data_IF_936420301276
#
_entry.id   IF_936420301276
#
_cell.length_a   1.000
_cell.length_b   1.000
_cell.length_c   1.000
_cell.angle_alpha   90.00
_cell.angle_beta   90.00
_cell.angle_gamma   90.00
#
_symmetry.space_group_name_H-M   'P 1'
#
loop_
_entity.id
_entity.type
_entity.pdbx_description
1 polymer ?
#
# COMPACT_ATOMS: atom_id res chain seq x y z
N UNK A 1 -0.35 16.96 26.75
CA UNK A 1 -1.15 16.02 26.72
C UNK A 1 -1.65 15.05 25.58
N UNK A 2 -2.32 15.70 24.32
CA UNK A 2 -2.26 15.44 23.47
C UNK A 2 -1.28 14.81 22.71
N UNK A 3 -0.25 15.63 22.73
CA UNK A 3 1.23 14.97 22.30
C UNK A 3 1.62 14.06 22.07
N UNK A 4 0.86 13.70 24.10
CA UNK A 4 1.78 12.46 24.28
C UNK A 4 0.47 11.00 23.43
N UNK A 5 -0.58 11.45 23.53
CA UNK A 5 -1.58 10.08 22.99
C UNK A 5 -0.86 10.02 21.39
N UNK A 6 -0.42 10.81 21.16
CA UNK A 6 0.08 11.07 19.39
C UNK A 6 1.52 9.70 19.28
N UNK A 7 2.29 10.25 20.29
CA UNK A 7 3.59 9.06 20.53
C UNK A 7 3.23 7.68 21.14
N UNK A 8 2.14 7.72 21.95
CA UNK A 8 1.71 6.46 22.32
C UNK A 8 1.05 5.98 21.31
N UNK A 9 0.51 6.41 20.24
CA UNK A 9 -0.46 5.63 19.09
C UNK A 9 0.72 4.95 18.22
N UNK A 10 1.76 5.61 17.88
CA UNK A 10 2.91 5.51 16.98
C UNK A 10 3.36 4.44 17.51
N UNK A 11 4.20 4.01 18.84
CA UNK A 11 4.84 3.32 19.36
C UNK A 11 3.92 2.03 19.19
N UNK A 12 2.62 1.84 19.01
CA UNK A 12 1.48 0.67 19.00
C UNK A 12 0.75 -0.03 17.98
N UNK A 13 1.43 -0.12 17.27
CA UNK A 13 1.18 -0.75 15.93
C UNK A 13 0.74 -2.50 15.80
N UNK A 14 -0.46 -2.21 15.53
CA UNK A 14 -1.69 -3.18 15.87
C UNK A 14 -0.61 -4.53 14.94
N UNK A 15 -1.01 -5.77 15.29
CA UNK A 15 0.05 -6.87 14.77
C UNK A 15 -0.11 -6.78 13.17
N UNK A 16 -1.51 -7.06 13.14
CA UNK A 16 -1.85 -7.55 11.64
C UNK A 16 -1.36 -6.51 10.82
N UNK A 17 -1.43 -4.88 11.28
CA UNK A 17 -0.79 -3.73 10.24
C UNK A 17 0.66 -4.13 10.19
N UNK A 18 1.53 -4.22 11.30
CA UNK A 18 2.55 -4.78 10.87
C UNK A 18 3.44 -6.14 10.17
N UNK A 19 2.30 -6.95 10.26
CA UNK A 19 2.49 -8.51 9.81
C UNK A 19 2.20 -7.96 8.12
N UNK A 20 0.87 -6.83 7.77
CA UNK A 20 0.57 -6.44 6.53
C UNK A 20 1.42 -5.82 5.35
N UNK A 21 2.31 -5.22 6.73
CA UNK A 21 3.69 -3.86 5.71
C UNK A 21 4.77 -5.22 5.45
N UNK A 22 5.09 -6.15 6.50
CA UNK A 22 5.77 -7.28 6.31
C UNK A 22 5.97 -8.12 5.03
N UNK A 23 4.55 -8.46 5.04
CA UNK A 23 4.52 -9.50 3.93
C UNK A 23 4.08 -8.71 2.61
N UNK A 24 3.57 -7.04 2.27
CA UNK A 24 3.72 -6.92 1.30
C UNK A 24 5.58 -5.96 0.84
N UNK A 25 5.86 -6.11 2.27
CA UNK A 25 7.25 -5.85 1.63
C UNK A 25 7.81 -6.64 1.04
N UNK A 26 7.96 -8.15 1.17
CA UNK A 26 7.97 -9.56 0.30
C UNK A 26 7.61 -9.15 -1.11
N UNK A 27 6.57 -8.99 -0.80
CA UNK A 27 6.06 -8.93 -2.11
C UNK A 27 6.47 -8.10 -3.29
N UNK A 28 7.17 -6.85 -2.55
CA UNK A 28 7.06 -5.90 -3.66
C UNK A 28 8.86 -6.64 -4.21
N UNK A 29 9.41 -7.06 -3.31
CA UNK A 29 11.20 -7.51 -3.60
C UNK A 29 10.28 -8.32 -4.31
N UNK A 30 9.54 -9.33 -4.09
CA UNK A 30 9.59 -10.54 -5.11
C UNK A 30 9.68 -10.32 -6.57
N UNK A 31 8.64 -9.11 -6.73
CA UNK A 31 7.88 -9.13 -8.07
C UNK A 31 9.19 -8.36 -8.46
N UNK A 32 9.81 -7.56 -8.16
CA UNK A 32 11.12 -6.78 -8.63
C UNK A 32 11.96 -7.46 -9.08
N UNK A 33 12.24 -9.06 -8.12
CA UNK A 33 13.20 -9.99 -8.70
C UNK A 33 12.70 -10.72 -9.67
N UNK A 34 11.25 -11.11 -9.50
CA UNK A 34 10.87 -11.89 -11.12
C UNK A 34 11.05 -11.01 -11.96
N UNK A 35 11.06 -9.76 -12.05
CA UNK A 35 11.32 -8.93 -13.11
C UNK A 35 12.60 -8.39 -13.32
N UNK A 36 13.51 -8.96 -12.83
CA UNK A 36 14.54 -8.99 -12.86
C UNK A 36 15.47 -7.22 -12.79
N UNK A 37 14.76 -6.78 -11.96
CA UNK A 37 14.84 -5.47 -11.60
C UNK A 37 15.61 -5.61 -10.23
N UNK A 38 17.05 -4.41 -10.63
CA UNK A 38 17.80 -4.08 -9.42
C UNK A 38 16.92 -2.86 -8.36
N UNK A 39 17.13 -2.59 -6.76
CA UNK A 39 16.38 -1.72 -6.07
C UNK A 39 16.99 -0.65 -6.63
N UNK A 40 18.52 -0.57 -7.26
CA UNK A 40 18.49 0.70 -7.96
C UNK A 40 17.57 1.53 -9.24
N UNK A 41 17.39 0.56 -10.19
CA UNK A 41 16.68 0.61 -11.46
C UNK A 41 15.33 0.76 -10.44
N UNK A 42 14.20 0.08 -9.75
CA UNK A 42 12.79 0.52 -9.12
C UNK A 42 13.08 1.55 -8.53
N UNK A 43 14.06 1.85 -7.62
CA UNK A 43 13.88 3.27 -7.04
C UNK A 43 13.95 4.78 -7.99
N UNK A 44 14.79 4.21 -9.02
CA UNK A 44 15.09 5.61 -9.85
C UNK A 44 13.96 5.26 -10.80
N UNK A 45 12.94 4.70 -11.50
CA UNK A 45 12.23 4.79 -11.99
C UNK A 45 10.82 5.14 -11.04
N UNK A 46 10.60 4.64 -10.23
CA UNK A 46 9.34 4.97 -8.97
C UNK A 46 9.88 6.49 -8.59
N UNK A 47 10.99 7.35 -8.73
CA UNK A 47 11.33 8.84 -8.44
C UNK A 47 11.52 8.64 -7.07
N UNK A 48 12.29 7.74 -6.48
CA UNK A 48 12.32 7.23 -4.82
C UNK A 48 13.44 7.63 -4.34
N UNK A 49 14.33 7.34 -3.07
CA UNK A 49 15.49 7.12 -2.49
C UNK A 49 15.32 5.52 -2.69
N UNK A 50 16.71 4.84 -2.17
CA UNK A 50 16.82 3.46 -2.28
C UNK A 50 16.71 3.02 -0.89
N UNK A 51 16.72 3.79 0.06
CA UNK A 51 16.48 3.95 1.33
C UNK A 51 15.18 3.59 1.42
N UNK A 52 14.47 4.51 1.21
CA UNK A 52 12.76 4.59 0.97
C UNK A 52 12.43 3.23 0.37
N UNK A 53 12.79 2.56 -0.94
CA UNK A 53 12.50 1.42 -1.36
C UNK A 53 12.90 0.06 -0.27
N UNK A 54 14.22 0.51 0.07
CA UNK A 54 14.48 -0.52 1.00
C UNK A 54 13.41 -0.50 2.39
N UNK A 55 13.13 0.31 2.87
CA UNK A 55 12.19 0.24 4.10
C UNK A 55 10.50 -0.37 3.51
N UNK A 56 10.43 0.10 1.99
CA UNK A 56 8.75 -0.66 2.03
C UNK A 56 9.48 -2.09 2.05
N UNK A 57 10.46 -2.44 1.26
CA UNK A 57 10.90 -4.36 0.98
C UNK A 57 10.88 -4.88 2.50
N UNK A 58 11.54 -3.66 3.39
CA UNK A 58 11.62 -4.45 4.91
C UNK A 58 10.10 -3.99 5.69
N UNK A 59 9.06 -3.91 5.00
CA UNK A 59 8.09 -3.94 6.18
C UNK A 59 7.84 -2.90 6.82
N UNK A 60 9.06 -1.63 6.82
CA UNK A 60 9.21 -0.75 7.52
C UNK A 60 7.90 0.44 7.36
N UNK A 61 7.15 1.23 8.41
CA UNK A 61 6.05 1.88 8.64
C UNK A 61 6.69 3.51 7.98
N UNK A 62 7.67 3.70 7.68
CA UNK A 62 8.41 4.91 7.36
C UNK A 62 7.82 5.77 5.99
N UNK A 63 7.69 4.20 4.56
CA UNK A 63 7.22 5.13 3.53
C UNK A 63 5.56 5.68 3.63
N UNK A 64 5.51 6.64 2.99
CA UNK A 64 4.26 7.14 2.75
C UNK A 64 3.34 6.11 1.61
N UNK A 65 2.09 6.55 1.37
CA UNK A 65 1.46 5.73 0.55
C UNK A 65 1.96 6.13 -1.04
N UNK A 66 2.10 7.32 -1.14
CA UNK A 66 2.18 7.72 -2.55
C UNK A 66 3.67 7.28 -3.10
N UNK A 67 4.85 6.46 -1.91
CA UNK A 67 5.69 6.36 -2.72
C UNK A 67 5.50 4.94 -2.61
N UNK A 68 4.68 4.15 -2.30
CA UNK A 68 4.48 2.68 -2.11
C UNK A 68 3.59 2.57 -3.58
N UNK A 69 2.69 3.32 -3.85
CA UNK A 69 2.06 3.20 -5.31
C UNK A 69 2.96 3.72 -6.35
N UNK A 70 4.04 4.58 -5.77
CA UNK A 70 4.96 4.67 -7.13
C UNK A 70 5.47 3.24 -7.45
N UNK A 71 6.07 2.54 -6.43
CA UNK A 71 6.57 1.47 -6.96
C UNK A 71 5.69 0.17 -7.16
N UNK A 72 4.47 0.60 -6.65
CA UNK A 72 3.55 -0.88 -7.59
C UNK A 72 3.34 -0.42 -8.67
N UNK A 73 3.10 0.90 -9.36
CA UNK A 73 3.29 1.44 -10.54
C UNK A 73 4.42 0.80 -11.78
N UNK A 74 5.37 0.86 -10.82
CA UNK A 74 6.53 0.42 -11.80
C UNK A 74 6.57 -1.39 -11.97
N UNK A 75 6.18 -1.47 -10.89
CA UNK A 75 6.07 -3.56 -11.05
C UNK A 75 5.07 -3.63 -11.74
N UNK A 76 4.09 -2.90 -11.60
CA UNK A 76 3.34 -3.29 -12.71
C UNK A 76 2.01 -3.85 -12.17
N UNK A 77 1.38 -3.58 -11.07
CA UNK A 77 0.67 -4.03 -9.91
C UNK A 77 -0.05 -3.07 -9.51
N UNK A 78 -0.02 -1.83 -9.77
CA UNK A 78 -1.06 -0.55 -8.93
C UNK A 78 -2.21 -1.11 -9.21
N UNK A 79 -2.73 -1.02 -10.33
CA UNK A 79 -4.12 -1.20 -10.62
C UNK A 79 -4.67 -2.52 -9.62
N UNK A 80 -3.82 -3.72 -9.93
CA UNK A 80 -4.25 -4.72 -9.28
C UNK A 80 -4.76 -4.49 -7.64
N UNK A 81 -3.93 -4.10 -6.78
CA UNK A 81 -3.95 -3.78 -5.57
C UNK A 81 -4.93 -2.65 -5.32
N UNK A 82 -5.33 -1.67 -6.32
CA UNK A 82 -6.65 -0.13 -6.50
C UNK A 82 -7.73 -1.28 -6.58
N UNK A 83 -7.75 -1.94 -7.47
CA UNK A 83 -9.38 -3.10 -7.70
C UNK A 83 -9.41 -3.93 -6.31
N UNK A 84 -8.25 -4.32 -5.61
CA UNK A 84 -8.53 -5.25 -4.53
C UNK A 84 -9.41 -4.48 -3.30
N UNK A 85 -8.88 -3.32 -3.29
CA UNK A 85 -10.08 -2.31 -1.85
C UNK A 85 -11.06 -1.62 -2.89
N UNK A 86 -11.65 -1.97 -4.13
CA UNK A 86 -12.84 -1.79 -4.54
C UNK A 86 -14.12 -2.57 -3.81
N UNK A 87 -14.97 -2.16 -3.42
CA UNK A 87 -16.46 -2.81 -2.67
C UNK A 87 -17.05 -3.63 -3.71
N UNK A 88 -16.97 -3.10 -4.90
CA UNK A 88 -17.77 -4.05 -5.93
C UNK A 88 -16.92 -5.48 -6.30
N UNK A 89 -16.19 -5.46 -5.88
CA UNK A 89 -15.30 -7.18 -5.65
C UNK A 89 -15.54 -7.83 -4.71
N UNK A 90 -16.61 -7.73 -3.87
CA UNK A 90 -16.99 -8.58 -3.02
C UNK A 90 -18.44 -8.64 -3.11
N UNK A 91 -18.87 -9.60 -2.70
CA UNK A 91 -20.56 -10.00 -2.63
C UNK A 91 -21.31 -9.10 -1.50
N UNK A 92 -20.60 -9.12 -0.37
CA UNK A 92 -21.40 -7.73 0.33
C UNK A 92 -21.32 -6.73 -0.32
N UNK A 93 -20.22 -6.16 -0.99
CA UNK A 93 -20.01 -4.81 -1.51
C UNK A 93 -20.79 -4.69 -2.41
N UNK A 94 -21.10 -5.56 -3.47
CA UNK A 94 -22.46 -5.24 -4.56
C UNK A 94 -23.30 -5.56 -4.21
N UNK A 95 -23.75 -6.42 -3.03
CA UNK A 95 -25.43 -6.06 -2.45
C UNK A 95 -25.61 -4.85 -2.03
N UNK A 96 -24.83 -4.31 -1.70
CA UNK A 96 -24.77 -2.82 -0.75
C UNK A 96 -24.54 -1.97 -1.30
N UNK A 97 -24.61 -2.24 -2.82
CA UNK A 97 -23.86 -0.77 -3.56
C UNK A 97 -24.91 0.56 -3.54
N UNK A 98 -26.35 -0.05 -3.78
CA UNK A 98 -27.44 0.73 -3.53
C UNK A 98 -27.77 1.98 -2.94
N UNK A 99 -26.97 1.26 -1.19
CA UNK A 99 -27.23 2.14 -0.29
C UNK A 99 -26.36 3.12 -0.13
N UNK A 100 -25.52 3.03 -0.91
CA UNK A 100 -24.39 4.67 -1.23
C UNK A 100 -24.70 5.20 -3.05
N UNK A 101 -24.57 4.09 -3.41
CA UNK A 101 -24.35 4.60 -5.12
C UNK A 101 -25.33 5.73 -5.63
N UNK A 102 -26.15 5.29 -5.47
CA UNK A 102 -27.12 6.11 -6.12
C UNK A 102 -27.91 7.58 -5.85
N UNK A 103 -27.61 7.70 -4.55
CA UNK A 103 -28.09 8.98 -4.38
C UNK A 103 -26.79 10.08 -4.79
N UNK A 104 -25.52 9.58 -5.20
CA UNK A 104 -24.39 10.56 -5.59
C UNK A 104 -24.47 10.59 -6.78
N UNK A 105 -24.81 9.54 -7.81
CA UNK A 105 -25.19 9.75 -9.07
C UNK A 105 -26.46 10.63 -9.80
N UNK A 106 -27.56 10.18 -8.59
CA UNK A 106 -28.56 11.54 -9.18
C UNK A 106 -28.42 12.90 -8.73
N UNK A 107 -27.48 13.11 -7.94
CA UNK A 107 -26.41 14.42 -7.52
C UNK A 107 -25.91 15.38 -8.89
#
# INVERSE_FOLDING_TARGET
MEVVSSSDREAVTPLAVARALHVMGTHVSNWRKLQRLTAAQVAERAGISRDTLRAIEQGKGTANTENLFRVLRILGILDDVVAAADPYQTDVGRLRADEILPRRVRS
#
